data_IF_754785252978
#
_entry.id   IF_754785252978
#
_cell.length_a   1.000
_cell.length_b   1.000
_cell.length_c   1.000
_cell.angle_alpha   90.00
_cell.angle_beta   90.00
_cell.angle_gamma   90.00
#
_symmetry.space_group_name_H-M   'P 1'
#
loop_
_entity.id
_entity.type
_entity.pdbx_description
1 polymer ?
#
# COMPACT_ATOMS: atom_id res chain seq x y z
N UNK A 1 15.44 -22.38 42.35
CA UNK A 1 14.36 -20.93 41.63
C UNK A 1 13.95 -21.15 40.07
N UNK A 2 12.64 -21.47 39.94
CA UNK A 2 12.40 -21.79 38.36
C UNK A 2 11.66 -20.81 37.96
N UNK A 3 12.47 -21.08 36.70
CA UNK A 3 12.17 -20.07 35.33
C UNK A 3 10.95 -19.91 34.93
N UNK A 4 10.27 -18.69 35.12
CA UNK A 4 8.88 -18.70 34.44
C UNK A 4 9.18 -19.43 32.85
N UNK A 5 8.26 -19.90 32.09
CA UNK A 5 8.07 -19.84 31.04
C UNK A 5 7.78 -18.77 30.14
N UNK A 6 8.54 -18.33 29.24
CA UNK A 6 8.90 -16.89 28.39
C UNK A 6 7.00 -16.26 27.77
N UNK A 7 6.60 -15.33 28.45
CA UNK A 7 6.12 -15.17 27.79
C UNK A 7 5.60 -15.30 26.00
N UNK A 8 4.54 -15.74 26.04
CA UNK A 8 4.21 -15.99 24.47
C UNK A 8 4.18 -14.35 24.22
N UNK A 9 4.74 -13.69 23.11
CA UNK A 9 4.66 -12.44 22.49
C UNK A 9 3.69 -13.15 21.47
N UNK A 10 2.50 -12.65 21.82
CA UNK A 10 1.22 -12.83 20.84
C UNK A 10 1.99 -12.43 19.19
N UNK A 11 2.08 -13.11 18.76
CA UNK A 11 2.25 -13.02 17.31
C UNK A 11 1.74 -11.70 16.66
N UNK A 12 2.17 -10.49 16.67
CA UNK A 12 1.27 -9.33 16.00
C UNK A 12 0.99 -9.70 15.03
N UNK A 13 -0.73 -9.18 14.86
CA UNK A 13 -1.37 -9.60 13.99
C UNK A 13 -0.93 -8.44 13.08
N UNK A 14 -0.29 -8.98 11.71
CA UNK A 14 -0.02 -7.99 10.60
C UNK A 14 -1.33 -7.96 9.56
N UNK A 15 -1.95 -7.02 9.23
CA UNK A 15 -2.54 -6.29 8.15
C UNK A 15 -2.29 -6.10 6.96
N UNK A 16 -2.66 -6.39 5.99
CA UNK A 16 -1.75 -5.19 4.72
C UNK A 16 -3.19 -4.64 4.16
N UNK A 17 -2.79 -3.52 3.31
CA UNK A 17 -3.82 -3.07 3.02
C UNK A 17 -3.38 -2.65 1.65
N UNK A 18 -4.11 -2.55 0.16
CA UNK A 18 -3.92 -2.07 -1.01
C UNK A 18 -4.50 -1.21 -1.04
N UNK A 19 -4.07 -0.22 -1.54
CA UNK A 19 -4.72 1.12 -2.32
C UNK A 19 -4.61 1.13 -3.42
N UNK A 20 -5.98 1.28 -4.19
CA UNK A 20 -5.38 1.77 -6.02
C UNK A 20 -5.71 3.01 -6.00
N UNK A 21 -5.10 3.53 -6.64
CA UNK A 21 -4.58 5.15 -7.18
C UNK A 21 -5.02 5.14 -8.87
N UNK A 22 -5.86 6.06 -9.01
CA UNK A 22 -6.15 6.07 -10.64
C UNK A 22 -6.35 7.87 -10.94
N UNK A 23 -5.35 7.93 -12.14
CA UNK A 23 -5.60 9.26 -12.61
C UNK A 23 -5.71 9.11 -14.05
N UNK A 24 -6.72 9.53 -14.62
CA UNK A 24 -6.88 9.61 -15.99
C UNK A 24 -7.36 7.71 -16.27
N UNK A 25 -6.46 7.06 -17.78
CA UNK A 25 -6.01 6.47 -18.14
C UNK A 25 -5.13 5.26 -17.38
N UNK A 26 -4.37 5.78 -16.22
CA UNK A 26 -3.47 5.32 -15.39
C UNK A 26 -3.69 4.69 -14.59
N UNK A 27 -3.44 3.76 -13.62
CA UNK A 27 -3.81 2.75 -12.59
C UNK A 27 -2.18 2.56 -11.73
N UNK A 28 -2.02 2.70 -10.43
CA UNK A 28 -1.21 2.74 -9.27
C UNK A 28 -1.89 1.45 -8.08
N UNK A 29 -0.83 0.70 -7.55
CA UNK A 29 -0.94 0.28 -6.51
C UNK A 29 -0.22 0.29 -5.55
N UNK A 30 -0.83 0.93 -4.38
CA UNK A 30 0.68 1.13 -3.51
C UNK A 30 -0.08 -0.02 -2.06
N UNK A 31 0.53 -0.72 -1.50
CA UNK A 31 0.37 -1.35 -0.49
C UNK A 31 1.26 -0.87 1.03
N UNK A 32 0.56 -1.29 1.97
CA UNK A 32 0.33 -0.43 3.61
C UNK A 32 0.31 -1.90 4.07
N UNK A 33 1.65 -1.89 5.49
CA UNK A 33 1.69 -3.14 6.47
C UNK A 33 1.53 -2.24 7.87
N UNK A 34 0.09 -2.69 7.97
CA UNK A 34 -0.52 -2.39 9.57
C UNK A 34 -0.15 -3.26 10.53
N UNK A 35 0.60 -3.29 11.71
CA UNK A 35 1.03 -4.30 12.68
C UNK A 35 0.19 -3.90 13.71
N UNK A 36 -0.64 -4.81 14.50
CA UNK A 36 -1.52 -4.80 15.55
C UNK A 36 -3.04 -5.31 14.90
N UNK A 37 -3.89 -5.25 16.58
CA UNK A 37 -5.01 -6.13 16.59
C UNK A 37 -6.23 -5.03 15.79
N UNK A 38 -5.84 -4.01 14.99
CA UNK A 38 -6.87 -2.92 14.89
C UNK A 38 -7.98 -3.65 14.34
N UNK A 39 -9.32 -3.03 14.45
CA UNK A 39 -10.15 -3.67 13.40
C UNK A 39 -10.32 -3.36 12.39
N UNK A 40 -11.18 -3.53 11.02
CA UNK A 40 -10.77 -3.45 9.64
C UNK A 40 -10.85 -1.98 9.37
N UNK A 41 -12.08 -1.28 10.18
CA UNK A 41 -12.09 -0.03 10.11
C UNK A 41 -11.13 0.91 10.44
N UNK A 42 -10.58 1.01 11.64
CA UNK A 42 -9.36 1.72 11.98
C UNK A 42 -8.03 1.25 10.78
N UNK A 43 -7.84 0.15 10.62
CA UNK A 43 -7.05 -0.46 9.82
C UNK A 43 -7.06 0.65 8.28
N UNK A 44 -8.37 0.68 8.12
CA UNK A 44 -8.79 1.43 6.79
C UNK A 44 -7.64 3.14 6.73
N UNK A 45 -8.38 3.69 7.90
CA UNK A 45 -7.99 4.68 8.32
C UNK A 45 -6.93 5.27 8.38
N UNK A 46 -6.02 4.07 9.35
CA UNK A 46 -4.61 3.97 9.30
C UNK A 46 -3.82 3.98 8.40
N UNK A 47 -4.16 2.86 6.77
CA UNK A 47 -3.96 2.87 5.78
C UNK A 47 -3.78 4.48 4.94
N UNK A 48 -4.93 5.32 4.95
CA UNK A 48 -4.66 6.37 4.23
C UNK A 48 -3.68 7.78 4.97
N UNK A 49 -3.76 7.50 6.21
CA UNK A 49 -2.65 7.99 6.67
C UNK A 49 -1.25 8.10 6.52
N UNK A 50 -1.05 6.68 6.22
CA UNK A 50 0.25 6.10 6.10
C UNK A 50 0.63 6.90 4.34
N UNK A 51 -0.14 6.45 3.65
CA UNK A 51 -0.53 7.01 2.26
C UNK A 51 0.33 8.72 2.30
N UNK A 52 -0.31 9.32 2.80
CA UNK A 52 0.15 10.44 3.53
C UNK A 52 1.67 10.65 4.08
N UNK A 53 1.53 10.13 5.20
CA UNK A 53 2.85 10.10 6.01
C UNK A 53 4.30 9.48 5.12
N UNK A 54 4.10 8.48 3.80
CA UNK A 54 4.91 8.02 3.13
C UNK A 54 5.42 6.69 3.32
N UNK A 55 4.57 5.83 4.33
CA UNK A 55 5.13 4.41 4.80
C UNK A 55 4.18 3.19 3.83
N UNK A 56 4.14 3.27 2.69
CA UNK A 56 3.64 2.66 1.23
C UNK A 56 5.08 2.21 0.76
N UNK A 57 4.54 0.84 0.04
CA UNK A 57 5.48 -0.02 -0.53
C UNK A 57 4.63 -0.95 -1.98
N UNK A 58 5.53 -0.65 -2.84
CA UNK A 58 5.03 -0.49 -4.02
C UNK A 58 4.39 -2.74 -4.33
N UNK A 59 5.55 -3.21 -3.47
CA UNK A 59 5.31 -4.86 -3.39
C UNK A 59 3.63 -5.18 -2.67
N UNK A 60 2.80 -5.98 -3.11
CA UNK A 60 1.97 -7.01 -2.29
C UNK A 60 2.68 -7.61 -1.19
N UNK A 61 4.03 -7.82 -0.79
CA UNK A 61 5.03 -7.97 0.77
C UNK A 61 5.44 -7.63 1.08
N UNK A 62 5.03 -5.98 0.55
CA UNK A 62 5.83 -4.77 1.52
C UNK A 62 7.33 -4.85 2.13
N UNK A 63 7.55 -5.59 0.66
CA UNK A 63 9.35 -5.77 1.34
C UNK A 63 10.43 -4.30 0.36
N UNK A 64 9.51 -3.61 -0.57
CA UNK A 64 9.80 -2.47 -1.30
C UNK A 64 9.66 -0.93 -0.83
N UNK A 65 9.42 -0.29 -0.12
CA UNK A 65 9.46 0.60 0.42
C UNK A 65 9.48 2.18 -0.70
N UNK A 66 8.93 2.71 -0.93
CA UNK A 66 8.51 4.02 -1.90
C UNK A 66 9.21 4.74 -1.03
N UNK A 67 10.76 4.89 -1.37
CA UNK A 67 11.33 6.29 -0.72
C UNK A 67 11.37 7.73 -1.59
N UNK A 68 10.51 7.77 -3.01
CA UNK A 68 10.68 8.43 -3.43
C UNK A 68 9.50 9.25 -3.33
N UNK A 69 9.58 11.01 -3.51
CA UNK A 69 8.37 11.91 -3.55
C UNK A 69 7.21 11.57 -4.51
N UNK A 70 7.12 10.12 -5.00
CA UNK A 70 6.37 10.17 -6.67
C UNK A 70 6.37 8.88 -6.07
N UNK A 71 5.11 8.23 -6.99
CA UNK A 71 4.21 7.14 -6.96
C UNK A 71 4.49 6.67 -8.40
N UNK A 72 4.78 5.51 -9.02
CA UNK A 72 4.32 5.12 -10.29
C UNK A 72 3.33 4.74 -10.52
N UNK A 73 2.61 5.31 -11.59
CA UNK A 73 1.60 4.64 -11.79
C UNK A 73 1.70 4.64 -13.80
N UNK A 74 0.66 2.74 -13.71
CA UNK A 74 0.91 2.40 -15.48
C UNK A 74 -0.21 2.73 -15.77
N UNK A 75 -0.19 3.19 -17.32
CA UNK A 75 -1.59 2.99 -18.10
C UNK A 75 -2.34 1.72 -18.30
N UNK A 76 -3.33 1.62 -18.00
CA UNK A 76 -4.45 0.76 -18.21
C UNK A 76 -4.12 0.58 -19.53
N UNK A 77 -3.56 -1.12 -19.41
CA UNK A 77 -3.28 -1.79 -20.71
C UNK A 77 -4.57 -1.99 -21.40
N UNK A 78 -5.10 -1.26 -22.31
CA UNK A 78 -5.81 -1.71 -23.46
C UNK A 78 -5.71 -2.63 -23.71
N UNK A 79 -6.55 -4.30 -24.33
CA UNK A 79 -6.42 -5.19 -24.93
C UNK A 79 -5.31 -5.50 -26.20
N UNK A 80 -4.86 -4.43 -26.87
CA UNK A 80 -4.07 -4.61 -28.12
C UNK A 80 -2.81 -3.97 -28.46
N UNK A 81 -2.65 -3.40 -27.46
CA UNK A 81 -0.82 -3.28 -27.50
C UNK A 81 0.42 -3.44 -26.64
N UNK A 82 1.20 -4.57 -27.08
CA UNK A 82 1.73 -5.05 -26.47
C UNK A 82 3.30 -3.87 -27.52
N UNK A 83 4.45 -3.85 -26.98
CA UNK A 83 5.80 -3.09 -27.38
C UNK A 83 5.83 -1.98 -26.89
N UNK A 84 4.88 -0.76 -26.72
CA UNK A 84 5.50 0.20 -26.95
C UNK A 84 5.38 1.50 -25.40
N UNK A 85 6.68 1.77 -24.84
CA UNK A 85 6.74 2.54 -24.21
C UNK A 85 5.67 2.55 -22.82
N UNK A 86 6.08 1.49 -21.66
CA UNK A 86 5.35 1.71 -20.72
C UNK A 86 5.40 3.43 -19.80
N UNK A 87 4.91 4.19 -20.27
CA UNK A 87 5.28 5.89 -19.93
C UNK A 87 4.44 5.21 -18.28
N UNK A 88 5.64 6.04 -17.69
CA UNK A 88 5.27 5.78 -15.96
C UNK A 88 4.57 7.15 -15.32
N UNK A 89 3.74 7.06 -15.28
CA UNK A 89 3.20 8.30 -14.65
C UNK A 89 3.34 8.57 -13.23
N UNK A 90 3.79 9.73 -12.64
CA UNK A 90 4.03 9.51 -11.32
C UNK A 90 3.37 10.70 -11.20
N UNK A 91 2.61 9.98 -9.63
CA UNK A 91 1.81 11.27 -9.10
C UNK A 91 2.81 12.13 -7.93
N UNK A 92 2.76 12.42 -7.33
CA UNK A 92 3.24 13.42 -6.62
C UNK A 92 2.76 12.95 -5.05
N UNK A 93 3.28 12.14 -4.22
CA UNK A 93 2.95 11.33 -3.14
C UNK A 93 2.25 12.66 -1.86
N UNK A 94 2.61 13.29 -2.11
CA UNK A 94 1.52 14.56 -1.31
C UNK A 94 0.39 14.84 -1.70
N UNK A 95 -0.22 14.21 -3.01
CA UNK A 95 -1.10 14.45 -3.60
C UNK A 95 -2.54 13.39 -3.60
N UNK A 96 -1.64 12.19 -3.44
CA UNK A 96 -1.83 10.66 -3.56
C UNK A 96 -3.08 10.42 -3.70
N UNK A 97 -3.93 11.21 -1.79
CA UNK A 97 -4.91 10.80 -1.38
C UNK A 97 -6.34 11.59 -2.54
N UNK A 98 -5.99 11.96 -3.34
CA UNK A 98 -6.75 13.13 -4.60
C UNK A 98 -6.85 11.54 -5.13
N UNK A 99 -6.10 10.88 -5.58
CA UNK A 99 -6.06 10.05 -6.71
C UNK A 99 -6.66 8.03 -6.52
N UNK A 100 -7.41 8.40 -4.58
CA UNK A 100 -7.45 7.05 -4.04
C UNK A 100 -9.06 6.94 -4.46
N UNK A 101 -9.09 5.63 -5.50
CA UNK A 101 -10.39 5.35 -6.23
C UNK A 101 -10.90 3.93 -5.33
N UNK A 102 -9.68 3.10 -4.30
CA UNK A 102 -10.41 2.15 -3.30
C UNK A 102 -9.20 1.70 -2.28
N UNK A 103 -10.01 1.33 -1.43
CA UNK A 103 -8.69 0.45 -0.64
C UNK A 103 -9.35 -0.95 0.31
N UNK A 104 -8.36 -1.71 -0.05
CA UNK A 104 -8.84 -3.44 0.32
C UNK A 104 -7.76 -4.04 1.54
N UNK A 105 -8.31 -4.39 2.24
CA UNK A 105 -7.74 -5.63 3.17
C UNK A 105 -7.61 -6.70 2.84
N UNK A 106 -6.29 -6.73 2.55
CA UNK A 106 -5.59 -8.30 1.82
C UNK A 106 -5.29 -9.03 2.85
N UNK A 107 -5.27 -10.34 2.42
CA UNK A 107 -4.67 -11.34 3.69
C UNK A 107 -2.66 -11.79 3.43
#
# INVERSE_FOLDING_TARGET
MSISPEKKVRAKTVQKVVILLQDHDATGRVYVRIEGGLKSREAMVEAIKRLDGGLIYADEDCTQLIDSEYIEVFRKRGSARREEEDFTFLIDREFAEDYVVSAKIIK
#
